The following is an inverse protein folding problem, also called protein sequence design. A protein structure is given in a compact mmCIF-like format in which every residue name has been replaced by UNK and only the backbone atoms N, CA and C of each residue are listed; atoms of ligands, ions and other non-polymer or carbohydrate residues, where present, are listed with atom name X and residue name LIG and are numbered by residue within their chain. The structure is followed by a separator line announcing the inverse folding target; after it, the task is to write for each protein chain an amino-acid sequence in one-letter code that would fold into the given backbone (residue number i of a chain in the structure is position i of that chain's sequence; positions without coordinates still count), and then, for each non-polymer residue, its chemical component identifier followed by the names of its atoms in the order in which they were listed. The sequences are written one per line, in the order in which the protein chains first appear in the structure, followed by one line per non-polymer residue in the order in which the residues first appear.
data_IF_666350698844
#
_entry.id   IF_666350698844
#
_cell.length_a   1.000
_cell.length_b   1.000
_cell.length_c   1.000
_cell.angle_alpha   90.00
_cell.angle_beta   90.00
_cell.angle_gamma   90.00
#
_symmetry.space_group_name_H-M   'P 1'
#
loop_
_entity.id
_entity.type
_entity.pdbx_description
1 polymer ?
#
# COMPACT_ATOMS: atom_id res chain seq x y z
N UNK A 1 -1.61 -14.85 -15.65
CA UNK A 1 -0.95 -14.44 -16.27
C UNK A 1 -0.10 -13.16 -16.20
N UNK A 2 1.11 -13.73 -16.28
CA UNK A 2 2.56 -12.81 -15.84
C UNK A 2 2.51 -11.62 -17.02
N UNK A 3 2.25 -10.42 -16.14
CA UNK A 3 2.06 -9.22 -16.65
C UNK A 3 4.10 -9.18 -17.27
N UNK A 4 4.61 -9.24 -18.20
CA UNK A 4 5.60 -8.61 -18.53
C UNK A 4 6.17 -7.35 -18.54
N UNK A 5 6.79 -6.49 -17.71
CA UNK A 5 7.31 -5.08 -17.78
C UNK A 5 8.34 -5.00 -18.30
N UNK A 6 7.99 -4.31 -19.41
CA UNK A 6 9.08 -3.63 -20.22
C UNK A 6 10.24 -2.46 -19.71
N UNK A 7 11.05 -2.86 -19.99
CA UNK A 7 12.12 -1.65 -19.75
C UNK A 7 12.05 -0.32 -20.49
N UNK A 8 11.41 0.52 -20.29
CA UNK A 8 11.02 1.80 -21.24
C UNK A 8 12.02 2.84 -20.14
N UNK A 9 13.36 3.05 -20.41
CA UNK A 9 13.83 4.20 -19.96
C UNK A 9 12.78 5.48 -20.80
N UNK A 10 12.20 6.05 -20.02
CA UNK A 10 11.21 7.12 -20.18
C UNK A 10 12.08 8.49 -19.48
N UNK A 11 12.61 9.30 -20.21
CA UNK A 11 12.53 10.70 -19.60
C UNK A 11 11.76 11.30 -19.00
N UNK A 12 11.72 11.54 -17.53
CA UNK A 12 10.38 12.05 -17.25
C UNK A 12 10.02 13.17 -17.63
N UNK A 13 8.66 13.45 -18.27
CA UNK A 13 8.40 14.59 -18.56
C UNK A 13 8.13 15.97 -17.82
N UNK A 14 8.84 17.11 -18.06
CA UNK A 14 8.30 18.48 -16.95
C UNK A 14 7.15 18.25 -16.17
N UNK A 15 6.59 17.78 -17.06
CA UNK A 15 4.38 17.71 -16.15
C UNK A 15 4.48 16.85 -15.06
N UNK A 16 5.18 15.73 -14.99
CA UNK A 16 5.39 14.88 -13.98
C UNK A 16 5.84 15.72 -12.47
N UNK A 17 6.38 16.09 -12.51
CA UNK A 17 7.16 17.35 -11.64
C UNK A 17 6.18 18.43 -11.28
N UNK A 18 5.36 18.59 -11.95
CA UNK A 18 4.30 19.48 -11.51
C UNK A 18 3.22 18.96 -11.01
N UNK A 19 2.84 17.90 -10.94
CA UNK A 19 2.07 16.95 -10.15
C UNK A 19 1.84 17.04 -8.95
N UNK A 20 3.06 16.44 -8.12
CA UNK A 20 3.46 16.14 -6.55
C UNK A 20 4.02 17.43 -6.32
N UNK A 21 3.79 17.29 -4.77
CA UNK A 21 4.04 18.30 -3.63
C UNK A 21 5.38 17.56 -3.30
N UNK A 22 6.35 18.72 -3.20
CA UNK A 22 7.85 18.65 -2.80
C UNK A 22 8.28 18.11 -1.52
N UNK A 23 7.32 17.94 -0.25
CA UNK A 23 6.84 17.94 0.98
C UNK A 23 7.62 16.66 1.61
N UNK A 24 8.95 16.55 1.58
CA UNK A 24 9.70 15.53 2.71
C UNK A 24 9.23 16.05 4.24
N UNK A 25 8.46 15.33 5.13
CA UNK A 25 8.28 15.24 6.21
C UNK A 25 8.86 14.74 7.31
N UNK A 26 9.94 15.05 8.14
CA UNK A 26 11.02 14.18 9.10
C UNK A 26 9.40 13.66 10.48
N UNK A 27 9.24 12.19 10.62
CA UNK A 27 9.06 11.91 11.40
C UNK A 27 9.76 12.24 13.01
N UNK A 28 8.72 13.09 14.46
CA UNK A 28 9.43 13.47 15.47
C UNK A 28 8.61 12.22 16.20
N UNK A 29 9.58 11.93 17.05
CA UNK A 29 9.31 10.70 17.67
C UNK A 29 8.39 11.22 19.28
N UNK A 30 7.46 11.17 19.89
CA UNK A 30 6.77 11.03 20.60
C UNK A 30 5.31 10.46 20.82
N UNK A 31 5.32 9.37 21.20
CA UNK A 31 3.53 8.37 21.51
C UNK A 31 2.88 8.06 20.25
N UNK A 32 3.01 6.81 19.66
CA UNK A 32 2.26 6.67 18.35
C UNK A 32 0.82 6.16 18.55
N UNK A 33 0.72 7.53 17.66
CA UNK A 33 -0.54 7.66 16.70
C UNK A 33 0.17 7.71 15.65
N UNK A 34 0.11 6.64 14.44
CA UNK A 34 0.64 6.43 13.38
C UNK A 34 0.06 8.46 12.89
N UNK A 35 1.05 8.84 12.16
CA UNK A 35 0.41 10.33 11.25
C UNK A 35 -0.60 9.94 10.94
N UNK A 36 -1.70 10.29 10.71
CA UNK A 36 -3.14 10.39 10.00
C UNK A 36 -2.73 9.91 9.14
N UNK A 37 -3.23 9.36 7.85
CA UNK A 37 -3.18 8.59 6.26
C UNK A 37 -3.14 10.06 6.05
N UNK A 38 -2.49 9.86 5.08
CA UNK A 38 -2.02 11.47 4.09
C UNK A 38 -3.15 11.54 3.23
N UNK A 39 -3.82 12.54 2.84
CA UNK A 39 -4.74 12.70 1.92
C UNK A 39 -3.83 13.35 0.82
N UNK A 40 -4.49 12.24 -0.38
CA UNK A 40 -4.43 12.38 -1.82
C UNK A 40 -4.00 13.82 -2.19
N UNK A 41 -4.50 15.04 -1.90
CA UNK A 41 -4.23 16.01 -1.71
C UNK A 41 -2.89 16.64 -1.13
N UNK A 42 -2.64 16.10 -0.36
CA UNK A 42 -0.65 16.51 0.17
C UNK A 42 -0.05 15.80 -0.26
N UNK A 43 -0.60 15.06 -1.12
CA UNK A 43 0.89 13.81 -2.32
C UNK A 43 0.94 14.50 -3.60
N UNK A 44 -0.34 15.18 -3.99
CA UNK A 44 -0.86 15.58 -5.60
C UNK A 44 -1.65 16.35 -5.89
N UNK A 45 -1.36 17.51 -6.46
CA UNK A 45 -2.39 18.37 -7.05
C UNK A 45 -3.31 17.75 -8.03
N UNK A 46 -4.31 17.10 -7.02
CA UNK A 46 -5.67 16.40 -7.90
C UNK A 46 -5.86 16.63 -9.18
N UNK A 47 -5.99 17.93 -9.13
CA UNK A 47 -6.86 19.12 -10.35
C UNK A 47 -6.11 18.38 -11.45
N UNK A 48 -4.42 18.39 -11.45
CA UNK A 48 -3.80 17.55 -12.35
C UNK A 48 -3.87 16.74 -12.87
N UNK A 49 -4.47 15.41 -11.82
CA UNK A 49 -4.47 14.38 -12.16
C UNK A 49 -5.86 13.97 -12.93
N UNK A 50 -7.09 14.83 -12.36
CA UNK A 50 -8.33 15.37 -12.97
C UNK A 50 -8.92 15.72 -14.18
N UNK A 51 -7.76 16.21 -14.93
CA UNK A 51 -7.70 16.63 -16.13
C UNK A 51 -6.99 15.84 -17.08
N UNK A 52 -6.08 14.63 -16.49
CA UNK A 52 -5.73 13.53 -17.08
C UNK A 52 -6.16 12.29 -17.56
N UNK A 53 -6.36 11.65 -18.84
CA UNK A 53 -6.71 10.40 -18.88
C UNK A 53 -6.76 9.46 -17.94
N UNK A 54 -7.16 8.07 -17.54
CA UNK A 54 -6.90 6.67 -16.84
C UNK A 54 -5.58 6.48 -17.12
N UNK A 55 -5.38 6.22 -17.93
CA UNK A 55 -4.17 5.26 -18.52
C UNK A 55 -3.14 6.29 -17.88
N UNK A 56 -2.96 8.07 -18.15
CA UNK A 56 -1.98 8.58 -18.11
C UNK A 56 -1.86 8.84 -16.25
N UNK A 57 -3.08 8.94 -15.73
CA UNK A 57 -2.83 8.97 -14.23
C UNK A 57 -1.95 7.94 -13.46
N UNK A 58 -2.23 6.80 -14.07
CA UNK A 58 -1.86 5.13 -13.99
C UNK A 58 -0.32 4.89 -13.92
N UNK A 59 0.21 5.61 -15.10
CA UNK A 59 1.53 6.07 -15.61
C UNK A 59 1.96 7.09 -14.86
N UNK A 60 1.60 8.13 -14.28
CA UNK A 60 1.95 9.39 -13.56
C UNK A 60 2.57 9.07 -12.14
N UNK A 61 1.48 8.28 -11.92
CA UNK A 61 1.20 7.94 -9.68
C UNK A 61 2.31 6.81 -9.98
N UNK A 62 2.70 5.55 -10.80
CA UNK A 62 3.27 4.24 -11.06
C UNK A 62 4.81 4.90 -11.11
N UNK A 63 5.30 5.68 -12.14
CA UNK A 63 6.58 6.43 -12.44
C UNK A 63 7.06 6.70 -11.74
N UNK A 64 6.15 8.21 -10.74
CA UNK A 64 6.86 8.90 -9.95
C UNK A 64 7.18 8.29 -8.19
N UNK A 65 6.77 7.49 -8.19
CA UNK A 65 7.00 6.30 -6.80
C UNK A 65 8.23 5.54 -7.16
N UNK A 66 8.42 4.80 -8.61
CA UNK A 66 9.32 4.26 -8.88
C UNK A 66 10.39 5.08 -8.42
N UNK A 67 10.85 6.01 -8.75
CA UNK A 67 11.92 6.64 -8.65
C UNK A 67 12.52 6.77 -7.08
N UNK A 68 11.44 6.31 -6.40
CA UNK A 68 12.04 6.44 -4.81
C UNK A 68 12.28 5.26 -4.32
N UNK A 69 13.28 5.25 -3.53
CA UNK A 69 13.78 3.95 -2.41
C UNK A 69 13.09 3.69 -1.50
N UNK A 70 12.33 4.10 -1.18
CA UNK A 70 11.85 4.16 0.07
C UNK A 70 9.71 3.90 -0.27
N UNK A 71 9.68 3.95 -1.62
CA UNK A 71 8.19 4.07 -2.27
C UNK A 71 7.99 2.69 -3.04
N UNK A 72 6.82 2.24 -2.80
CA UNK A 72 6.08 1.44 -4.10
C UNK A 72 4.84 2.26 -4.42
N UNK A 73 4.40 1.98 -5.68
CA UNK A 73 3.08 2.42 -6.11
C UNK A 73 2.05 1.59 -6.96
N UNK A 74 1.19 1.05 -6.82
CA UNK A 74 0.03 0.84 -8.16
C UNK A 74 -0.99 1.21 -8.15
N UNK A 75 -1.78 0.94 -9.09
CA UNK A 75 -3.17 1.39 -9.56
C UNK A 75 -3.91 -0.25 -9.83
N UNK A 76 -5.39 0.38 -9.11
CA UNK A 76 -6.55 -0.38 -9.33
C UNK A 76 -7.62 0.17 -10.13
N UNK A 77 -8.29 -1.48 -11.19
CA UNK A 77 -9.70 0.02 -11.46
C UNK A 77 -10.41 0.07 -10.09
N UNK A 78 -11.61 0.93 -10.10
CA UNK A 78 -12.67 1.41 -9.60
C UNK A 78 -13.25 -0.14 -8.47
N UNK A 79 -13.86 -0.47 -9.50
CA UNK A 79 -14.41 -2.11 -9.09
C UNK A 79 -13.20 -2.84 -8.24
N UNK A 80 -12.33 -3.02 -8.39
CA UNK A 80 -11.54 -4.23 -7.61
C UNK A 80 -10.75 -3.03 -6.37
N UNK A 81 -10.54 -1.26 -6.95
CA UNK A 81 -10.47 -0.95 -5.46
C UNK A 81 -11.78 -0.80 -4.44
N UNK A 82 -12.49 -1.06 -5.01
CA UNK A 82 -13.79 -0.76 -3.95
C UNK A 82 -14.04 -2.35 -3.42
N UNK A 83 -13.56 -3.53 -3.64
CA UNK A 83 -13.67 -4.77 -3.21
C UNK A 83 -12.47 -4.48 -1.96
N UNK A 84 -11.46 -4.52 -2.56
CA UNK A 84 -10.21 -4.70 -1.42
C UNK A 84 -10.72 -3.48 -0.38
N UNK A 85 -11.16 -2.43 -0.36
CA UNK A 85 -11.56 -1.35 0.68
C UNK A 85 -12.51 -2.16 1.81
N UNK A 86 -13.29 -2.57 0.99
CA UNK A 86 -14.99 -2.91 1.72
C UNK A 86 -14.50 -4.52 2.46
N UNK A 87 -13.28 -5.56 2.14
CA UNK A 87 -13.07 -6.60 2.96
C UNK A 87 -11.88 -6.26 4.02
N UNK A 88 -11.18 -5.40 3.44
CA UNK A 88 -10.22 -4.48 4.39
C UNK A 88 -11.15 -4.01 5.68
N UNK A 89 -12.06 -3.47 5.49
CA UNK A 89 -13.01 -2.94 6.84
C UNK A 89 -13.60 -3.88 7.27
N UNK A 90 -14.12 -5.16 6.37
CA UNK A 90 -14.42 -6.13 7.32
C UNK A 90 -13.96 -7.12 7.90
N UNK A 91 -12.93 -6.99 7.55
CA UNK A 91 -11.38 -8.40 7.82
C UNK A 91 -10.20 -7.53 8.05
N UNK A 92 -9.90 -6.68 9.32
CA UNK A 92 -9.25 -5.99 9.24
C UNK A 92 -7.71 -6.53 9.52
N UNK A 93 -7.12 -7.37 10.25
CA UNK A 93 -6.02 -8.38 10.49
C UNK A 93 -5.89 -9.67 9.70
N UNK A 94 -4.52 -9.58 9.32
CA UNK A 94 -3.94 -10.90 9.10
C UNK A 94 -2.93 -11.19 9.25
N UNK A 95 -1.98 -12.32 8.98
CA UNK A 95 -0.62 -12.31 9.20
C UNK A 95 -0.05 -12.90 7.89
N UNK A 96 1.04 -12.16 7.45
CA UNK A 96 1.72 -12.18 6.45
C UNK A 96 3.56 -12.47 6.50
N UNK A 97 3.64 -13.71 5.94
CA UNK A 97 5.02 -14.76 6.20
C UNK A 97 6.00 -13.55 4.86
N UNK A 98 7.46 -13.19 5.13
CA UNK A 98 8.05 -12.53 4.51
C UNK A 98 9.33 -13.56 4.67
N UNK A 99 9.51 -14.37 3.06
CA UNK A 99 10.95 -15.28 3.07
C UNK A 99 11.78 -14.88 2.64
N UNK A 100 13.06 -15.36 3.58
CA UNK A 100 14.65 -15.02 3.08
C UNK A 100 15.15 -16.02 2.52
N UNK A 101 16.87 -16.19 2.64
CA UNK A 101 17.42 -17.35 2.10
C UNK A 101 17.31 -18.41 3.94
N UNK A 102 17.53 -17.75 4.66
CA UNK A 102 17.50 -18.69 5.92
C UNK A 102 16.55 -18.93 7.03
N UNK A 103 15.25 -18.53 6.14
CA UNK A 103 14.18 -18.49 7.06
C UNK A 103 12.91 -17.49 6.60
N UNK A 104 11.69 -17.55 7.47
CA UNK A 104 10.74 -16.22 7.36
C UNK A 104 10.68 -15.80 8.64
N UNK A 105 10.24 -14.21 8.55
CA UNK A 105 9.50 -13.51 9.73
C UNK A 105 7.72 -13.77 9.16
N UNK A 106 6.89 -13.59 10.14
CA UNK A 106 6.32 -13.14 10.16
C UNK A 106 5.39 -11.08 10.36
N UNK A 107 4.79 -10.82 9.54
CA UNK A 107 4.10 -9.28 9.76
C UNK A 107 2.33 -9.52 10.48
N UNK A 108 2.37 -8.79 11.02
CA UNK A 108 0.91 -8.59 11.12
C UNK A 108 0.31 -7.49 10.65
N UNK A 109 -0.39 -7.37 9.72
CA UNK A 109 -1.30 -6.95 9.19
C UNK A 109 -2.60 -6.04 9.63
N UNK A 110 -2.62 -4.92 9.64
CA UNK A 110 -3.69 -3.86 9.99
C UNK A 110 -4.20 -3.02 9.36
N UNK A 111 -6.00 -3.11 9.12
CA UNK A 111 -6.05 -2.26 8.41
C UNK A 111 -6.81 -1.10 9.32
N UNK A 112 -6.44 0.23 9.39
CA UNK A 112 -7.28 1.35 9.89
C UNK A 112 -7.28 2.15 8.83
N UNK A 113 -8.48 2.94 9.16
CA UNK A 113 -9.16 3.80 7.95
C UNK A 113 -9.17 3.75 7.34
N UNK A 114 -8.13 4.37 6.14
CA UNK A 114 -7.75 3.75 4.55
C UNK A 114 -6.14 3.57 4.46
N UNK A 115 -5.55 2.94 5.62
CA UNK A 115 -4.38 2.51 5.19
C UNK A 115 -4.12 0.79 5.72
N UNK A 116 -3.06 -0.02 5.32
CA UNK A 116 -2.57 -1.31 5.89
C UNK A 116 -1.62 -0.90 6.34
N UNK A 117 -1.68 -1.32 7.80
CA UNK A 117 0.01 -0.94 8.54
C UNK A 117 0.19 -2.75 8.97
N UNK A 118 1.69 -2.62 8.16
CA UNK A 118 2.41 -4.00 8.24
C UNK A 118 3.27 -3.94 9.22
N UNK A 119 3.45 -4.53 10.55
CA UNK A 119 4.54 -4.57 11.25
C UNK A 119 4.55 -6.05 11.73
N UNK A 120 6.24 -6.05 12.17
CA UNK A 120 6.80 -7.06 12.63
C UNK A 120 6.27 -7.81 13.65
N UNK A 121 6.13 -9.12 13.79
CA UNK A 121 5.03 -10.11 14.84
C UNK A 121 6.10 -9.92 15.99
N UNK A 122 7.27 -10.56 16.23
CA UNK A 122 7.70 -9.97 17.31
C UNK A 122 8.02 -9.17 18.20
N UNK A 123 8.07 -7.92 17.04
CA UNK A 123 8.32 -6.77 18.37
C UNK A 123 7.10 -6.32 18.70
N UNK A 124 5.66 -6.83 17.60
CA UNK A 124 4.79 -6.27 18.37
C UNK A 124 4.38 -7.27 19.47
N UNK A 125 4.64 -8.05 19.53
CA UNK A 125 4.28 -9.26 20.68
C UNK A 125 5.20 -8.90 21.85
N UNK A 126 6.36 -8.41 21.83
CA UNK A 126 7.14 -7.58 22.86
C UNK A 126 6.30 -6.25 23.42
N UNK A 127 6.39 -5.68 22.58
CA UNK A 127 5.69 -4.13 23.04
C UNK A 127 4.85 -3.91 21.94
N UNK A 128 3.15 -4.14 21.92
CA UNK A 128 2.50 -3.30 20.65
C UNK A 128 2.70 -1.24 20.54
N UNK A 129 3.62 -0.97 21.73
CA UNK A 129 2.68 0.76 21.66
C UNK A 129 4.37 1.36 21.10
N UNK A 130 5.60 0.20 20.77
CA UNK A 130 6.74 0.80 20.84
C UNK A 130 6.96 0.03 18.86
N UNK A 131 6.46 -0.56 18.28
CA UNK A 131 6.30 -1.51 17.17
C UNK A 131 5.82 -0.77 16.07
N UNK A 132 7.47 -0.21 15.26
CA UNK A 132 6.33 0.28 13.87
C UNK A 132 5.93 -0.49 12.83
N UNK A 133 5.30 -0.31 11.90
CA UNK A 133 5.25 -0.54 10.80
C UNK A 133 6.33 -0.86 10.24
N UNK A 134 6.79 -1.58 9.42
CA UNK A 134 7.74 -1.94 8.37
C UNK A 134 7.45 -1.32 7.07
N UNK A 135 6.07 -1.59 6.83
CA UNK A 135 4.98 -1.32 5.35
C UNK A 135 4.12 -0.33 5.91
N UNK A 136 3.93 0.25 5.30
CA UNK A 136 2.49 1.61 5.19
C UNK A 136 1.74 1.72 4.09
N UNK A 137 0.63 0.68 3.80
CA UNK A 137 -0.51 0.75 2.02
C UNK A 137 -1.74 2.03 2.22
N UNK A 138 -0.83 2.75 1.78
CA UNK A 138 -2.03 3.55 1.61
C UNK A 138 -3.20 4.04 0.21
N UNK A 139 -4.82 3.48 0.55
CA UNK A 139 -5.38 3.75 -0.54
C UNK A 139 -6.28 4.91 -0.72
N UNK A 140 -5.74 5.78 -2.19
CA UNK A 140 -6.71 7.03 -1.77
C UNK A 140 -7.90 6.60 -3.72
N UNK A 141 -9.02 6.59 -2.99
CA UNK A 141 -10.74 6.56 -3.56
C UNK A 141 -10.69 7.86 -4.43
N UNK A 142 -10.09 8.94 -4.55
CA UNK A 142 -10.54 10.22 -5.08
C UNK A 142 -10.65 9.98 -6.15
N UNK A 143 -10.06 9.52 -7.01
CA UNK A 143 -10.28 9.11 -8.54
C UNK A 143 -11.08 7.49 -8.93
N UNK A 144 -11.74 7.10 -7.68
CA UNK A 144 -12.20 5.33 -8.39
C UNK A 144 -13.48 5.66 -8.44
N UNK A 145 -14.22 6.29 -8.35
CA UNK A 145 -15.74 6.64 -9.23
C UNK A 145 -15.72 7.41 -10.25
N UNK A 146 -15.01 8.66 -10.53
CA UNK A 146 -14.65 9.17 -11.69
C UNK A 146 -13.84 8.88 -12.72
N UNK A 147 -13.06 8.45 -12.55
CA UNK A 147 -11.67 7.69 -13.67
C UNK A 147 -11.61 6.24 -13.67
N UNK A 148 -12.64 5.52 -13.13
CA UNK A 148 -12.57 4.06 -12.39
C UNK A 148 -10.99 3.56 -12.26
N UNK A 149 -10.34 4.39 -11.45
CA UNK A 149 -8.71 4.23 -11.08
C UNK A 149 -8.45 4.27 -9.07
N UNK A 150 -8.07 3.61 -8.93
CA UNK A 150 -7.89 3.28 -7.07
C UNK A 150 -6.43 3.57 -7.32
N UNK A 151 -5.74 4.35 -6.25
CA UNK A 151 -4.22 4.43 -6.67
C UNK A 151 -3.37 4.31 -4.78
N UNK A 152 -2.52 3.50 -4.96
CA UNK A 152 -2.22 2.74 -3.89
C UNK A 152 -1.07 3.20 -3.56
N UNK A 153 -0.35 3.65 -2.71
CA UNK A 153 1.20 4.07 -1.99
C UNK A 153 1.70 2.86 -1.00
N UNK A 154 2.66 2.40 -1.46
CA UNK A 154 2.97 1.75 0.26
C UNK A 154 4.66 2.55 0.37
N UNK A 155 4.80 2.74 1.50
CA UNK A 155 5.73 3.60 2.20
C UNK A 155 6.85 2.27 3.02
N UNK A 156 7.89 2.61 2.65
CA UNK A 156 8.70 1.74 3.33
C UNK A 156 9.57 2.04 4.39
N UNK A 157 9.07 1.96 5.30
CA UNK A 157 9.98 2.95 6.53
C UNK A 157 11.14 1.71 7.27
N UNK A 158 11.56 0.51 7.29
CA UNK A 158 12.14 -0.17 8.18
C UNK A 158 12.61 -1.66 7.88
N UNK A 159 13.34 -2.26 8.04
CA UNK A 159 13.46 -3.80 8.00
C UNK A 159 13.62 -4.56 6.34
N UNK A 160 12.38 -4.35 5.49
CA UNK A 160 11.81 -4.59 4.49
C UNK A 160 12.84 -3.80 3.26
N UNK A 161 13.44 -4.43 2.12
CA UNK A 161 13.69 -3.98 1.14
C UNK A 161 12.87 -3.53 -0.27
N UNK A 162 13.11 -3.07 -1.02
CA UNK A 162 11.85 -2.39 -2.29
C UNK A 162 11.75 -3.92 -2.65
N UNK A 163 12.20 -5.09 -2.89
CA UNK A 163 11.70 -6.02 -3.42
C UNK A 163 11.13 -6.86 -2.49
N UNK A 164 11.48 -6.97 -1.38
CA UNK A 164 10.74 -7.99 0.00
C UNK A 164 9.22 -7.10 0.02
N UNK A 165 9.33 -6.00 -0.36
CA UNK A 165 7.76 -4.88 0.00
C UNK A 165 7.20 -4.63 -1.30
N UNK A 166 7.80 -5.18 -2.62
CA UNK A 166 7.08 -5.56 -3.86
C UNK A 166 6.06 -6.81 -3.08
N UNK A 167 6.66 -7.94 -3.29
CA UNK A 167 6.66 -9.35 -2.78
C UNK A 167 5.10 -9.42 -1.99
N UNK A 168 5.34 -8.57 -0.48
CA UNK A 168 4.39 -8.41 0.70
C UNK A 168 3.41 -7.54 -0.18
N UNK A 169 3.54 -6.78 -0.86
CA UNK A 169 2.27 -5.72 -1.18
C UNK A 169 1.30 -7.04 -2.04
N UNK A 170 2.07 -7.58 -3.09
CA UNK A 170 1.48 -8.36 -4.26
C UNK A 170 0.70 -9.63 -3.88
N UNK A 171 1.09 -9.66 -2.29
CA UNK A 171 0.47 -11.13 -1.05
C UNK A 171 -0.79 -10.49 -0.80
N UNK A 172 -0.61 -9.32 0.00
CA UNK A 172 -1.38 -8.53 0.60
C UNK A 172 -2.82 -8.39 -0.45
N UNK A 173 -2.49 -7.70 -1.58
CA UNK A 173 -3.45 -7.63 -2.57
C UNK A 173 -4.06 -8.32 -2.88
N UNK A 174 -3.73 -9.86 -3.12
CA UNK A 174 -3.99 -11.17 -3.84
C UNK A 174 -4.79 -11.74 -2.63
N UNK A 175 -4.39 -11.60 -1.38
CA UNK A 175 -5.15 -12.19 -0.37
C UNK A 175 -6.65 -11.66 0.10
N UNK A 176 -6.90 -9.88 -0.14
CA UNK A 176 -8.12 -9.42 -0.10
C UNK A 176 -8.61 -9.28 -1.69
N UNK A 177 -8.25 -9.44 -2.93
CA UNK A 177 -8.59 -9.68 -3.91
C UNK A 177 -9.51 -10.62 -4.66
N UNK A 178 -8.62 -11.79 -4.43
CA UNK A 178 -8.89 -12.92 -4.47
C UNK A 178 -9.62 -13.90 -3.88
N UNK A 179 -10.92 -14.51 -4.02
CA UNK A 179 -12.21 -14.98 -3.61
C UNK A 179 -11.54 -16.23 -2.31
N UNK A 180 -10.62 -17.40 -3.05
CA UNK A 180 -10.56 -18.25 -2.50
C UNK A 180 -9.04 -17.89 -1.58
N UNK A 181 -8.33 -17.13 -1.83
CA UNK A 181 -7.51 -16.56 -1.01
C UNK A 181 -7.89 -15.64 0.64
N UNK A 182 -9.43 -14.59 0.10
CA UNK A 182 -9.92 -13.94 1.09
C UNK A 182 -10.09 -14.75 2.10
N UNK A 183 -11.28 -15.98 2.11
CA UNK A 183 -11.61 -17.09 3.27
C UNK A 183 -10.64 -17.40 4.29
N UNK A 184 -9.41 -17.55 3.91
CA UNK A 184 -8.49 -17.17 5.07
C UNK A 184 -8.22 -16.00 5.93
N UNK A 185 -8.53 -15.16 5.04
CA UNK A 185 -8.11 -13.84 5.97
C UNK A 185 -9.85 -13.43 6.71
N UNK A 186 -10.82 -13.52 6.03
CA UNK A 186 -12.27 -13.80 6.77
C UNK A 186 -12.49 -14.41 7.54
N UNK A 187 -11.49 -15.98 7.74
CA UNK A 187 -12.10 -16.55 9.08
C UNK A 187 -10.81 -16.51 9.71
N UNK A 188 -9.47 -15.71 9.51
CA UNK A 188 -8.91 -15.31 10.66
C UNK A 188 -9.88 -14.20 11.61
N UNK A 189 -10.31 -13.30 11.02
CA UNK A 189 -11.02 -12.18 11.67
C UNK A 189 -12.36 -12.37 12.42
N UNK A 190 -12.84 -13.77 11.64
CA UNK A 190 -14.27 -14.14 12.00
C UNK A 190 -14.63 -15.40 12.44
N UNK A 191 -13.01 -16.17 13.01
CA UNK A 191 -13.71 -17.55 13.33
C UNK A 191 -12.33 -17.94 14.36
N UNK A 192 -11.78 -16.88 15.39
CA UNK A 192 -9.81 -17.04 16.08
C UNK A 192 -10.21 -18.62 16.90
N UNK A 193 -11.27 -19.10 17.21
CA UNK A 193 -10.84 -20.39 17.74
C UNK A 193 -11.04 -21.20 16.89
N UNK A 194 -10.83 -21.12 15.42
CA UNK A 194 -10.61 -22.12 14.63
C UNK A 194 -9.03 -22.33 14.04
N UNK A 195 -8.50 -21.73 14.56
CA UNK A 195 -6.97 -21.41 14.06
C UNK A 195 -5.69 -22.41 14.92
#
# INVERSE_FOLDING_TARGET
MVRAIASLTCRAAPALRRAFSTGEQKVTSGGFSFPAPRSLQQIVRLELLENEPRARVQQIWEEYHHEKGDALATTLSGAEFAVLAERARASPFFVFPVYRKDGFFNMICQFQDTCFLLTYLEAFKENPALAPPCLTVSLFGDLAESKDVGLLRADIVNMLDKKESQVLLDQLLASYSDEKLFQWVHKFNHEPDNH
#
